data_IF_809051996445
#
_entry.id   IF_809051996445
#
_cell.length_a   1.000
_cell.length_b   1.000
_cell.length_c   1.000
_cell.angle_alpha   90.00
_cell.angle_beta   90.00
_cell.angle_gamma   90.00
#
_symmetry.space_group_name_H-M   'P 1'
#
loop_
_entity.id
_entity.type
_entity.pdbx_description
1 polymer ?
#
# COMPACT_ATOMS: atom_id res chain seq x y z
N UNK A 1 -5.55 -6.08 17.35
CA UNK A 1 -5.83 -5.83 16.20
C UNK A 1 -6.40 -4.59 15.62
N UNK A 2 -6.88 -3.69 16.47
CA UNK A 2 -7.22 -2.44 16.45
C UNK A 2 -6.07 -1.53 15.69
N UNK A 3 -5.03 -1.70 15.65
CA UNK A 3 -3.49 -1.16 15.03
C UNK A 3 -3.33 -1.63 13.50
N UNK A 4 -3.43 -2.96 13.15
CA UNK A 4 -3.56 -3.13 11.97
C UNK A 4 -4.60 -2.32 11.15
N UNK A 5 -5.95 -2.45 11.77
CA UNK A 5 -7.15 -1.38 11.27
C UNK A 5 -6.85 -0.02 11.05
N UNK A 6 -5.85 0.60 11.82
CA UNK A 6 -5.52 2.32 11.52
C UNK A 6 -4.47 2.36 11.31
N UNK A 7 -3.55 1.38 10.47
CA UNK A 7 -2.40 1.75 9.82
C UNK A 7 -2.74 1.41 8.33
N UNK A 8 -3.80 0.74 8.07
CA UNK A 8 -4.97 0.14 6.62
C UNK A 8 -5.72 1.69 6.66
N UNK A 9 -6.33 2.37 7.69
CA UNK A 9 -6.57 3.75 7.22
C UNK A 9 -5.62 4.62 7.10
N UNK A 10 -4.92 4.79 7.77
CA UNK A 10 -3.64 5.77 7.40
C UNK A 10 -3.15 5.53 5.94
N UNK A 11 -2.81 4.32 5.56
CA UNK A 11 -2.49 4.38 4.31
C UNK A 11 -3.22 4.49 3.03
N UNK A 12 -4.77 3.92 3.47
CA UNK A 12 -5.46 4.41 2.70
C UNK A 12 -6.03 5.74 2.21
N UNK A 13 -5.73 6.79 3.27
CA UNK A 13 -6.04 8.34 3.33
C UNK A 13 -4.59 8.65 2.66
N UNK A 14 -3.34 8.50 3.20
CA UNK A 14 -2.38 9.07 2.64
C UNK A 14 -2.10 8.99 0.39
N UNK A 15 -2.50 8.05 0.33
CA UNK A 15 -2.54 7.37 -0.91
C UNK A 15 -3.71 8.46 -1.71
N UNK A 16 -5.03 8.20 -1.51
CA UNK A 16 -5.92 9.25 -1.96
C UNK A 16 -4.90 10.71 -1.91
N UNK A 17 -4.54 11.42 -0.75
CA UNK A 17 -4.11 12.58 -0.87
C UNK A 17 -2.90 12.70 -2.12
N UNK A 18 -2.05 11.30 -1.87
CA UNK A 18 -1.27 11.65 -3.35
C UNK A 18 -1.91 11.64 -4.50
N UNK A 19 -2.86 10.36 -4.97
CA UNK A 19 -3.87 10.49 -6.17
C UNK A 19 -4.10 11.44 -6.49
N UNK A 20 -5.05 12.61 -5.32
CA UNK A 20 -5.48 14.13 -5.94
C UNK A 20 -4.24 15.20 -6.08
N UNK A 21 -3.22 14.85 -5.62
CA UNK A 21 -1.81 16.00 -5.92
C UNK A 21 -1.49 15.54 -6.97
N UNK A 22 -1.17 14.45 -7.54
CA UNK A 22 -0.47 13.91 -9.14
C UNK A 22 -1.88 14.87 -10.33
N UNK A 23 -3.07 14.57 -9.80
CA UNK A 23 -3.83 15.27 -11.11
C UNK A 23 -3.39 16.48 -11.56
N UNK A 24 -2.89 17.69 -10.56
CA UNK A 24 -2.19 18.87 -11.03
C UNK A 24 -0.64 19.00 -11.67
N UNK A 25 -0.69 18.97 -12.87
CA UNK A 25 0.47 18.76 -13.76
C UNK A 25 1.98 19.03 -13.12
N UNK A 26 2.20 20.36 -12.72
CA UNK A 26 3.42 20.57 -12.25
C UNK A 26 4.11 20.10 -10.79
N UNK A 27 2.86 20.19 -9.62
CA UNK A 27 2.60 19.89 -9.09
C UNK A 27 2.20 17.95 -8.39
N UNK A 28 2.51 17.74 -9.84
CA UNK A 28 2.65 15.95 -9.63
C UNK A 28 3.15 15.58 -9.48
N UNK A 29 4.49 16.18 -10.48
CA UNK A 29 5.68 15.68 -10.51
C UNK A 29 6.57 15.35 -9.25
N UNK A 30 6.12 16.76 -7.92
CA UNK A 30 6.95 16.79 -6.92
C UNK A 30 5.99 15.30 -5.95
N UNK A 31 5.09 15.65 -6.22
CA UNK A 31 3.93 14.61 -5.51
C UNK A 31 4.62 13.05 -5.80
N UNK A 32 4.53 12.57 -7.16
CA UNK A 32 4.83 11.74 -7.44
C UNK A 32 6.12 11.16 -6.85
N UNK A 33 7.28 11.96 -6.64
CA UNK A 33 8.98 12.27 -6.30
C UNK A 33 8.34 11.09 -4.98
N UNK A 34 7.46 12.71 -4.07
CA UNK A 34 7.36 11.94 -2.53
C UNK A 34 6.59 10.78 -2.36
N UNK A 35 6.05 10.37 -3.29
CA UNK A 35 5.17 8.98 -2.77
C UNK A 35 6.15 8.29 -3.32
N UNK A 36 7.54 8.20 -4.47
CA UNK A 36 8.14 7.23 -4.38
C UNK A 36 9.02 6.96 -3.27
N UNK A 37 9.63 8.23 -2.69
CA UNK A 37 10.06 7.80 -1.61
C UNK A 37 9.34 7.55 -0.48
N UNK A 38 8.15 8.02 0.07
CA UNK A 38 7.50 7.11 0.82
C UNK A 38 7.13 5.50 0.44
N UNK A 39 7.01 4.95 -0.66
CA UNK A 39 7.03 3.80 -0.92
C UNK A 39 8.22 3.27 -1.05
N UNK A 40 9.57 3.59 -0.69
CA UNK A 40 10.71 3.17 -0.69
C UNK A 40 10.65 2.81 0.95
N UNK A 41 10.28 3.80 1.56
CA UNK A 41 10.39 3.60 3.31
C UNK A 41 9.31 2.30 3.69
N UNK A 42 7.64 2.36 2.93
CA UNK A 42 6.75 1.23 3.00
C UNK A 42 7.35 0.28 2.65
N UNK A 43 8.52 0.08 1.84
CA UNK A 43 8.64 -1.60 1.04
C UNK A 43 9.94 -1.60 2.38
N UNK A 44 10.97 -0.63 2.86
CA UNK A 44 11.53 -1.40 4.26
C UNK A 44 11.00 -1.38 5.08
N UNK A 45 9.68 -1.08 5.52
CA UNK A 45 9.28 -1.35 6.81
C UNK A 45 8.64 -2.75 6.69
N UNK A 46 8.06 -3.20 5.52
CA UNK A 46 7.24 -4.01 5.03
C UNK A 46 8.09 -5.32 5.06
N UNK A 47 9.84 -5.10 4.50
CA UNK A 47 11.16 -6.10 4.76
C UNK A 47 10.76 -6.35 5.85
N UNK A 48 11.16 -5.32 6.47
CA UNK A 48 11.48 -5.48 8.03
C UNK A 48 10.38 -6.55 8.67
N UNK A 49 9.39 -6.25 8.91
CA UNK A 49 7.92 -6.68 9.36
C UNK A 49 8.05 -8.22 8.65
N UNK A 50 7.98 -8.71 7.71
CA UNK A 50 7.68 -9.80 7.24
C UNK A 50 9.38 -10.70 7.40
N UNK A 51 10.71 -10.15 7.50
CA UNK A 51 11.65 -10.85 8.40
C UNK A 51 11.19 -11.17 9.91
N UNK A 52 11.11 -10.02 10.87
CA UNK A 52 10.40 -10.29 12.00
C UNK A 52 9.24 -11.02 12.60
N UNK A 53 8.27 -11.03 11.48
CA UNK A 53 7.02 -11.76 11.14
C UNK A 53 7.34 -13.00 11.18
N UNK A 54 8.45 -13.98 10.02
CA UNK A 54 8.31 -15.01 9.93
C UNK A 54 9.52 -15.97 10.58
N UNK A 55 10.69 -14.84 11.17
CA UNK A 55 11.63 -15.33 12.85
C UNK A 55 10.88 -16.00 13.58
N UNK A 56 9.91 -14.73 13.79
CA UNK A 56 8.99 -15.06 15.26
C UNK A 56 8.06 -16.73 14.67
N UNK A 57 7.45 -16.71 13.90
CA UNK A 57 6.63 -17.73 13.59
C UNK A 57 7.67 -18.88 13.31
N UNK A 58 8.64 -18.71 12.89
CA UNK A 58 9.82 -20.31 13.07
C UNK A 58 10.13 -20.57 14.31
N UNK A 59 10.40 -19.15 14.94
CA UNK A 59 10.84 -19.71 16.58
C UNK A 59 9.27 -20.45 17.50
N UNK A 60 8.16 -19.91 16.98
CA UNK A 60 6.57 -20.12 17.39
C UNK A 60 6.49 -21.86 17.28
N UNK A 61 7.60 -22.26 15.61
CA UNK A 61 7.08 -23.52 15.31
C UNK A 61 7.96 -24.87 15.97
N UNK A 62 9.36 -24.35 16.04
CA UNK A 62 10.38 -24.61 16.69
C UNK A 62 9.83 -24.95 18.43
N UNK A 63 9.17 -24.12 18.75
CA UNK A 63 9.19 -24.24 20.46
C UNK A 63 7.37 -24.86 20.59
N UNK A 64 7.19 -24.92 19.59
CA UNK A 64 5.62 -25.87 19.80
C UNK A 64 4.56 -25.15 20.75
N UNK A 65 4.71 -23.71 20.45
CA UNK A 65 3.98 -22.61 20.62
C UNK A 65 2.67 -22.55 20.33
N UNK A 66 1.53 -22.29 20.91
CA UNK A 66 -0.25 -22.53 20.96
C UNK A 66 0.03 -21.83 19.33
N UNK A 67 -1.71 -22.46 19.17
CA UNK A 67 -1.75 -21.94 17.53
C UNK A 67 -2.41 -20.43 17.48
N UNK A 68 -2.99 -19.63 18.70
CA UNK A 68 -3.19 -18.42 18.62
C UNK A 68 -1.85 -17.42 17.96
N UNK A 69 -0.50 -17.94 18.77
CA UNK A 69 0.85 -17.02 18.48
C UNK A 69 1.12 -17.49 16.67
N UNK A 70 0.46 -18.68 16.45
CA UNK A 70 1.27 -18.73 14.82
C UNK A 70 0.11 -18.18 14.05
N UNK A 71 -0.97 -18.09 14.13
CA UNK A 71 -1.88 -17.57 13.53
C UNK A 71 -1.60 -15.48 13.41
N UNK A 72 -1.05 -15.29 15.00
CA UNK A 72 -0.77 -13.88 15.17
C UNK A 72 0.36 -13.57 14.34
N UNK A 73 1.26 -14.48 14.60
CA UNK A 73 3.25 -14.07 13.65
C UNK A 73 2.32 -14.14 11.70
N UNK A 74 1.59 -15.10 11.38
CA UNK A 74 0.61 -15.71 9.96
C UNK A 74 0.71 -13.81 9.71
N UNK A 75 -0.63 -13.42 10.23
CA UNK A 75 -1.61 -11.75 10.45
C UNK A 75 0.37 -11.07 9.98
N UNK A 76 0.95 -10.83 10.94
CA UNK A 76 2.24 -9.80 10.46
C UNK A 76 2.83 -10.50 9.65
N UNK A 77 2.88 -11.27 8.74
CA UNK A 77 3.50 -11.61 7.76
C UNK A 77 2.55 -11.36 6.71
N UNK A 78 1.33 -11.73 6.80
CA UNK A 78 0.15 -10.98 5.80
C UNK A 78 0.61 -9.29 5.65
N UNK A 79 0.20 -8.83 6.73
CA UNK A 79 0.42 -7.16 6.63
C UNK A 79 1.43 -6.79 5.99
N UNK A 80 3.28 -7.17 6.20
CA UNK A 80 3.82 -7.23 5.42
C UNK A 80 4.05 -7.28 4.41
N UNK A 81 4.15 -8.28 3.98
CA UNK A 81 3.35 -8.75 2.29
C UNK A 81 2.32 -7.87 1.56
N UNK A 82 1.41 -7.48 1.83
CA UNK A 82 0.14 -6.06 1.75
C UNK A 82 0.66 -5.06 1.67
N UNK A 83 1.91 -4.66 2.67
CA UNK A 83 2.63 -3.43 2.56
C UNK A 83 3.55 -3.40 1.99
N UNK A 84 4.10 -4.30 1.18
CA UNK A 84 4.92 -4.60 0.17
C UNK A 84 4.35 -4.67 -1.19
N UNK A 85 3.32 -5.18 -1.37
CA UNK A 85 2.31 -5.48 -2.80
C UNK A 85 2.13 -3.55 -3.41
N UNK A 86 1.62 -3.13 -1.88
CA UNK A 86 1.07 -2.07 -2.18
C UNK A 86 2.33 -0.46 -2.22
N UNK A 87 3.71 -0.58 -1.87
CA UNK A 87 4.72 -0.13 -1.55
C UNK A 87 5.06 -0.50 -3.26
N UNK A 88 5.39 -1.55 -3.81
CA UNK A 88 5.87 -1.92 -4.80
C UNK A 88 4.62 -1.01 -6.26
N UNK A 89 3.56 -1.11 -5.66
CA UNK A 89 2.48 -0.95 -6.61
C UNK A 89 2.43 1.19 -6.78
N UNK A 90 2.89 1.61 -5.51
CA UNK A 90 2.75 3.14 -5.55
C UNK A 90 4.22 3.54 -6.04
N UNK A 91 5.18 3.07 -6.16
CA UNK A 91 6.27 3.15 -7.00
C UNK A 91 6.48 2.76 -8.12
N UNK A 92 5.85 1.92 -8.94
CA UNK A 92 5.66 1.82 -10.27
C UNK A 92 4.54 3.00 -10.64
N UNK A 93 3.47 3.35 -9.88
CA UNK A 93 2.36 4.03 -10.36
C UNK A 93 3.80 5.62 -10.51
N UNK A 94 4.40 5.88 -9.42
CA UNK A 94 4.80 7.25 -9.19
C UNK A 94 6.00 7.34 -10.59
N UNK A 95 6.95 6.17 -10.80
CA UNK A 95 7.32 6.06 -12.23
C UNK A 95 6.45 6.65 -13.24
N UNK A 96 5.57 5.62 -13.26
CA UNK A 96 4.75 6.13 -14.73
C UNK A 96 4.23 7.69 -14.46
N UNK A 97 3.65 8.24 -13.51
CA UNK A 97 3.53 9.66 -13.47
C UNK A 97 4.88 10.48 -13.94
N UNK A 98 5.87 10.52 -13.39
CA UNK A 98 7.24 11.35 -13.84
C UNK A 98 7.45 10.76 -14.94
N UNK A 99 7.45 9.71 -15.42
CA UNK A 99 7.77 9.46 -17.13
C UNK A 99 7.11 9.91 -17.95
N UNK A 100 5.93 10.05 -17.53
CA UNK A 100 4.60 10.22 -18.48
C UNK A 100 4.54 12.36 -18.65
N UNK A 101 4.94 12.47 -17.40
CA UNK A 101 4.80 13.99 -17.30
C UNK A 101 5.83 14.34 -17.87
N UNK A 102 7.13 14.24 -17.78
CA UNK A 102 8.31 14.61 -18.58
C UNK A 102 8.11 14.49 -20.38
N UNK A 103 7.45 13.40 -20.43
CA UNK A 103 6.99 13.14 -21.79
C UNK A 103 6.19 14.23 -22.51
N UNK A 104 5.12 14.42 -21.70
CA UNK A 104 4.04 15.59 -22.07
C UNK A 104 3.98 16.66 -21.57
N UNK A 105 5.07 16.95 -20.82
CA UNK A 105 5.06 18.72 -20.18
C UNK A 105 3.79 18.78 -19.07
N UNK A 106 4.17 17.58 -18.53
CA UNK A 106 3.18 17.47 -16.98
C UNK A 106 1.28 17.16 -17.55
N UNK A 107 1.15 17.10 -19.16
CA UNK A 107 -0.15 16.49 -19.17
C UNK A 107 -0.85 15.38 -19.04
N UNK A 108 0.57 14.37 -19.13
CA UNK A 108 0.32 12.89 -19.42
C UNK A 108 -0.24 12.49 -18.02
N UNK A 109 0.00 13.09 -16.52
CA UNK A 109 -0.97 12.85 -15.30
C UNK A 109 -2.07 12.75 -14.94
N UNK A 110 -2.80 14.00 -15.57
CA UNK A 110 -4.13 13.96 -16.41
C UNK A 110 -4.74 12.60 -16.27
N UNK A 111 -4.40 11.87 -17.73
CA UNK A 111 -4.16 10.47 -18.36
C UNK A 111 -4.30 9.38 -17.68
N UNK A 112 -3.42 9.53 -16.58
CA UNK A 112 -2.83 8.23 -15.47
C UNK A 112 -3.94 7.93 -13.88
N UNK A 113 -4.12 9.62 -14.31
CA UNK A 113 -5.63 9.70 -13.10
C UNK A 113 -7.14 9.24 -13.47
N UNK A 114 -7.21 8.59 -15.07
CA UNK A 114 -8.48 8.45 -15.39
C UNK A 114 -9.10 6.64 -15.14
N UNK A 115 -7.99 6.11 -14.69
CA UNK A 115 -8.34 4.49 -14.10
C UNK A 115 -8.86 5.01 -12.11
N UNK A 116 -8.64 6.07 -11.83
CA UNK A 116 -8.59 6.27 -10.05
C UNK A 116 -9.77 6.87 -9.87
N UNK A 117 -10.05 7.88 -11.50
CA UNK A 117 -11.93 8.51 -11.80
C UNK A 117 -12.65 7.21 -11.56
N UNK A 118 -12.35 6.09 -12.42
CA UNK A 118 -13.36 4.95 -12.75
C UNK A 118 -13.21 4.09 -12.03
N UNK A 119 -12.56 3.84 -10.69
CA UNK A 119 -12.64 3.30 -9.59
C UNK A 119 -13.72 3.78 -8.40
N UNK A 120 -14.32 2.44 -8.04
CA UNK A 120 -15.45 2.91 -6.99
C UNK A 120 -15.08 3.78 -5.79
N UNK A 121 -14.44 3.19 -4.89
CA UNK A 121 -13.53 4.60 -4.21
C UNK A 121 -12.67 5.40 -5.22
N UNK A 122 -13.41 6.46 -5.74
CA UNK A 122 -12.30 7.72 -5.59
C UNK A 122 -11.09 7.91 -5.53
N UNK A 123 -10.35 7.67 -6.07
CA UNK A 123 -8.21 8.38 -6.22
C UNK A 123 -8.02 6.98 -4.73
N UNK A 124 -8.87 5.72 -4.65
CA UNK A 124 -8.32 4.93 -3.59
C UNK A 124 -6.91 4.29 -4.14
N UNK A 125 -6.63 3.56 -3.29
CA UNK A 125 -5.48 2.14 -3.94
C UNK A 125 -6.24 1.29 -4.84
N UNK A 126 -5.12 0.77 -5.53
CA UNK A 126 -4.90 -0.02 -6.49
C UNK A 126 -5.48 -1.42 -5.87
N UNK A 127 -4.92 -1.56 -4.80
CA UNK A 127 -5.09 -3.00 -4.21
C UNK A 127 -5.95 -2.61 -2.70
N UNK A 128 -7.06 -3.40 -2.41
CA UNK A 128 -8.04 -2.78 -0.87
C UNK A 128 -6.35 -3.07 0.64
N UNK A 129 -6.12 -2.48 1.15
CA UNK A 129 -5.62 -2.71 2.19
C UNK A 129 -6.35 -3.37 3.47
N UNK A 130 -5.67 -4.14 3.71
CA UNK A 130 -6.74 -5.62 4.12
C UNK A 130 -7.29 -6.83 3.55
N UNK A 131 -6.56 -6.69 2.22
CA UNK A 131 -6.80 -7.95 1.72
C UNK A 131 -6.84 -9.55 1.70
N UNK A 132 -5.32 -9.31 2.36
CA UNK A 132 -4.76 -10.77 2.75
C UNK A 132 -5.22 -10.87 4.75
N UNK A 133 -5.34 -9.08 5.32
CA UNK A 133 -4.97 -9.32 6.81
C UNK A 133 -6.49 -9.39 7.35
N UNK A 134 -7.57 -9.14 6.78
CA UNK A 134 -9.15 -9.09 6.63
C UNK A 134 -10.51 -9.78 5.53
N UNK A 135 -9.71 -11.18 5.05
CA UNK A 135 -10.77 -11.26 4.01
C UNK A 135 -12.05 -11.60 3.86
N UNK A 136 -12.62 -11.32 5.39
CA UNK A 136 -14.33 -11.45 5.26
C UNK A 136 -15.08 -10.14 5.51
N UNK A 137 -14.43 -9.05 5.70
CA UNK A 137 -14.85 -7.82 5.68
C UNK A 137 -15.32 -7.51 4.09
N UNK A 138 -15.11 -8.47 2.84
CA UNK A 138 -15.54 -7.87 1.82
C UNK A 138 -16.74 -8.04 1.26
N UNK A 139 -17.74 -8.36 2.14
CA UNK A 139 -19.33 -8.20 1.83
C UNK A 139 -20.09 -7.61 2.76
N UNK A 140 -20.09 -6.49 2.76
CA UNK A 140 -21.24 -5.25 3.41
C UNK A 140 -20.29 -4.18 3.10
N UNK A 141 -20.51 -3.40 2.17
CA UNK A 141 -21.14 -1.63 1.80
C UNK A 141 -21.92 -1.90 0.57
N UNK A 142 -23.54 -1.34 1.04
CA UNK A 142 -24.52 -1.04 0.09
C UNK A 142 -23.89 0.18 -0.65
#
# INVERSE_FOLDING_TARGET
>A
MTYIQDTNKICRFGEKVFNVGECIPVVGVAVSIGRIQVSYWQELIAVATIAVGSFTLLSALVLKKDEQTKEGCRKIVCLGAEQLLQGVLNTLHGYGVLIFSCATIGLGNAFLVIPHLMNKDKFGPYVRYGFLTEPNKVVTNK
#
